data_IF_306560967443
#
_entry.id   IF_306560967443
#
_cell.length_a   1.000
_cell.length_b   1.000
_cell.length_c   1.000
_cell.angle_alpha   90.00
_cell.angle_beta   90.00
_cell.angle_gamma   90.00
#
_symmetry.space_group_name_H-M   'P 1'
#
loop_
_entity.id
_entity.type
_entity.pdbx_description
1 polymer ?
#
# COMPACT_ATOMS: atom_id res chain seq x y z
N UNK A 1 -13.16 77.59 31.64
CA UNK A 1 -12.82 76.88 32.49
C UNK A 1 -13.56 75.68 33.41
N UNK A 2 -13.09 74.60 31.86
CA UNK A 2 -14.07 73.45 32.23
C UNK A 2 -13.08 72.54 33.47
N UNK A 3 -13.46 71.95 34.01
CA UNK A 3 -13.21 70.87 34.92
C UNK A 3 -12.98 69.72 34.79
N UNK A 4 -11.97 68.79 34.66
CA UNK A 4 -11.62 67.54 34.23
C UNK A 4 -11.52 66.41 35.59
N UNK A 5 -12.50 65.50 35.44
CA UNK A 5 -12.57 64.35 36.42
C UNK A 5 -11.52 63.06 36.42
N UNK A 6 -11.06 62.93 37.56
CA UNK A 6 -10.36 62.05 38.11
C UNK A 6 -10.57 60.76 37.26
N UNK A 7 -9.41 59.99 36.84
CA UNK A 7 -9.61 58.61 36.23
C UNK A 7 -9.11 57.43 37.48
N UNK A 8 -10.59 56.83 37.46
CA UNK A 8 -10.22 55.65 38.28
C UNK A 8 -9.70 54.61 37.92
N UNK A 9 -8.70 53.75 38.84
CA UNK A 9 -7.81 52.68 38.25
C UNK A 9 -8.72 51.58 38.49
N UNK A 10 -9.52 50.52 37.65
CA UNK A 10 -9.98 49.02 37.89
C UNK A 10 -8.54 48.25 37.78
N UNK A 11 -8.70 47.10 38.85
CA UNK A 11 -7.75 46.42 39.23
C UNK A 11 -8.50 45.17 38.49
N UNK A 12 -7.77 44.58 37.52
CA UNK A 12 -8.48 43.40 36.60
C UNK A 12 -7.45 42.20 37.77
N UNK A 13 -7.96 41.40 38.45
CA UNK A 13 -7.78 39.87 38.70
C UNK A 13 -7.89 39.40 37.16
N UNK A 14 -6.35 38.98 36.74
CA UNK A 14 -6.27 37.58 36.46
C UNK A 14 -6.30 36.53 36.82
N UNK A 15 -6.88 35.70 36.39
CA UNK A 15 -7.81 34.54 36.72
C UNK A 15 -6.64 33.51 35.75
N UNK A 16 -5.51 32.78 35.88
CA UNK A 16 -4.86 31.71 35.87
C UNK A 16 -5.45 30.39 35.23
N UNK A 17 -5.60 30.67 33.81
CA UNK A 17 -6.10 29.17 33.24
C UNK A 17 -4.98 28.47 33.06
N UNK A 18 -4.70 27.22 33.91
CA UNK A 18 -4.06 26.41 33.92
C UNK A 18 -4.51 25.26 32.82
N UNK A 19 -3.90 25.42 31.51
CA UNK A 19 -3.95 24.29 30.34
C UNK A 19 -3.14 23.10 31.34
N UNK A 20 -3.84 22.25 31.16
CA UNK A 20 -3.50 20.44 31.36
C UNK A 20 -3.05 20.14 29.91
N UNK A 21 -1.87 20.28 29.61
CA UNK A 21 -1.66 19.67 28.16
C UNK A 21 -1.50 18.17 28.63
N UNK A 22 -2.82 17.69 28.33
CA UNK A 22 -2.71 16.21 28.32
C UNK A 22 -1.50 15.83 26.94
N UNK A 23 -0.74 15.22 27.37
CA UNK A 23 0.31 14.84 26.00
C UNK A 23 -0.53 13.42 26.26
N UNK A 24 -0.70 13.00 24.85
CA UNK A 24 -1.09 12.24 23.75
C UNK A 24 0.04 10.94 24.11
N UNK A 25 -0.36 9.83 23.52
CA UNK A 25 1.19 8.90 23.88
C UNK A 25 1.00 8.79 21.95
N UNK A 26 2.25 9.55 21.55
CA UNK A 26 2.97 9.26 20.32
C UNK A 26 3.08 8.25 20.28
N UNK A 27 2.57 7.06 19.68
CA UNK A 27 2.93 5.56 18.92
C UNK A 27 3.98 6.30 18.45
N UNK A 28 5.10 6.37 18.80
CA UNK A 28 6.24 6.19 18.02
C UNK A 28 6.49 4.56 17.11
N UNK A 29 6.17 4.66 15.92
CA UNK A 29 6.60 3.79 15.32
C UNK A 29 7.48 3.36 15.10
N UNK A 30 8.28 2.12 15.91
CA UNK A 30 9.54 2.11 15.78
C UNK A 30 10.25 1.44 14.93
N UNK A 31 10.88 2.75 13.98
CA UNK A 31 11.63 2.44 12.92
C UNK A 31 12.93 1.46 14.09
N UNK A 32 12.43 0.23 13.38
CA UNK A 32 13.75 -0.43 13.88
C UNK A 32 15.48 0.45 14.00
N UNK A 33 15.78 0.52 14.82
CA UNK A 33 17.34 1.37 14.75
C UNK A 33 18.28 0.55 14.00
N UNK A 34 18.72 1.31 13.02
CA UNK A 34 19.52 0.65 11.99
C UNK A 34 20.89 0.31 12.99
N UNK A 35 21.01 -1.09 12.40
CA UNK A 35 21.25 -2.40 13.24
C UNK A 35 23.36 -1.51 13.06
N UNK A 36 23.24 -1.21 14.44
CA UNK A 36 25.12 -1.13 14.49
C UNK A 36 25.30 -1.42 12.98
N UNK A 37 26.80 -0.96 12.62
CA UNK A 37 27.30 -1.58 11.56
C UNK A 37 27.78 -2.90 11.43
N UNK A 38 27.24 -3.75 10.85
CA UNK A 38 27.27 -5.54 10.88
C UNK A 38 28.60 -5.49 9.89
N UNK A 39 29.46 -6.16 10.73
CA UNK A 39 30.79 -6.73 9.49
C UNK A 39 30.39 -7.29 8.32
N UNK A 40 30.08 -6.89 7.12
CA UNK A 40 29.67 -7.83 5.98
C UNK A 40 29.97 -8.99 5.87
N UNK A 41 29.26 -9.86 5.67
CA UNK A 41 29.64 -11.38 5.83
C UNK A 41 30.86 -11.60 4.82
N UNK A 42 31.49 -12.43 5.76
CA UNK A 42 33.25 -13.02 4.42
C UNK A 42 32.90 -12.92 3.17
N UNK A 43 31.65 -13.37 2.47
CA UNK A 43 31.17 -13.75 1.59
C UNK A 43 30.76 -12.73 0.16
N UNK A 44 30.73 -11.48 1.15
CA UNK A 44 30.22 -10.05 0.48
C UNK A 44 31.90 -9.26 0.01
N UNK A 45 32.69 -10.02 -0.92
CA UNK A 45 33.84 -9.61 -1.66
C UNK A 45 34.30 -10.81 -2.57
N UNK A 46 33.66 -12.07 -2.15
CA UNK A 46 34.23 -13.04 -3.38
C UNK A 46 33.24 -13.29 -4.64
N UNK A 47 33.14 -13.31 -5.35
CA UNK A 47 32.47 -13.45 -6.63
C UNK A 47 31.55 -15.28 -6.45
N UNK A 48 30.55 -15.37 -5.42
CA UNK A 48 30.12 -16.58 -5.03
C UNK A 48 28.89 -16.84 -6.31
N UNK A 49 29.13 -16.95 -7.35
CA UNK A 49 28.12 -17.27 -8.90
C UNK A 49 27.18 -18.19 -8.76
N UNK A 50 27.34 -19.20 -7.38
CA UNK A 50 26.85 -20.72 -6.96
C UNK A 50 25.07 -20.69 -7.02
N UNK A 51 24.81 -19.41 -6.36
CA UNK A 51 23.08 -19.29 -6.11
C UNK A 51 22.54 -18.27 -7.30
N UNK A 52 21.33 -18.67 -7.81
CA UNK A 52 20.87 -17.39 -8.31
C UNK A 52 20.76 -15.84 -7.77
N UNK A 53 20.79 -16.28 -6.48
CA UNK A 53 20.25 -14.74 -5.71
C UNK A 53 21.55 -14.71 -5.11
N UNK A 54 23.09 -14.50 -5.30
CA UNK A 54 23.73 -14.70 -4.51
C UNK A 54 24.44 -13.07 -4.89
N UNK A 55 23.88 -12.23 -5.59
CA UNK A 55 23.80 -10.66 -5.76
C UNK A 55 23.26 -9.91 -4.69
N UNK A 56 22.06 -10.46 -4.47
CA UNK A 56 21.33 -10.27 -2.98
C UNK A 56 21.88 -10.12 -1.66
N UNK A 57 23.13 -11.22 -1.32
CA UNK A 57 23.20 -11.56 -0.25
C UNK A 57 24.08 -10.65 0.67
N UNK A 58 24.61 -9.53 -0.03
CA UNK A 58 25.43 -8.24 0.33
C UNK A 58 24.51 -7.25 0.69
N UNK A 59 23.62 -7.29 -0.19
CA UNK A 59 22.48 -6.03 0.61
C UNK A 59 22.13 -5.73 1.72
N UNK A 60 22.29 -4.22 1.91
CA UNK A 60 22.54 -3.21 3.32
C UNK A 60 21.07 -2.91 3.24
N UNK A 61 20.54 -2.37 4.84
CA UNK A 61 19.32 -1.59 4.42
C UNK A 61 19.38 -0.80 4.13
N UNK A 62 18.11 -0.41 3.26
CA UNK A 62 18.28 0.98 2.61
C UNK A 62 18.55 1.01 1.29
N UNK A 63 19.58 -0.04 0.64
CA UNK A 63 19.49 -0.27 -0.47
C UNK A 63 18.56 -0.38 -1.69
N UNK A 64 18.52 0.06 -2.65
CA UNK A 64 17.49 -0.08 -4.08
C UNK A 64 18.28 -1.21 -5.10
N UNK A 65 17.37 -2.29 -4.68
CA UNK A 65 17.95 -3.36 -5.49
C UNK A 65 17.26 -3.46 -7.21
N UNK A 66 17.95 -3.77 -7.84
CA UNK A 66 17.27 -3.99 -9.20
C UNK A 66 16.65 -5.82 -9.36
N UNK A 67 15.50 -5.85 -9.10
CA UNK A 67 15.17 -6.82 -8.73
C UNK A 67 14.11 -7.41 -9.98
N UNK A 68 14.44 -8.62 -10.45
CA UNK A 68 13.46 -9.28 -11.71
C UNK A 68 12.16 -9.79 -10.65
N UNK A 69 11.11 -9.28 -11.28
CA UNK A 69 9.65 -9.52 -10.86
C UNK A 69 9.40 -11.03 -10.81
N UNK A 70 9.62 -12.32 -11.47
CA UNK A 70 9.54 -13.34 -11.38
C UNK A 70 10.49 -14.48 -9.75
N UNK A 71 11.39 -13.08 -9.13
CA UNK A 71 12.40 -13.74 -8.34
C UNK A 71 11.61 -13.79 -6.99
N UNK A 72 10.65 -12.33 -7.17
CA UNK A 72 10.24 -12.45 -5.71
C UNK A 72 9.27 -12.80 -4.76
N UNK A 73 9.61 -13.26 -4.21
CA UNK A 73 8.47 -14.23 -2.99
C UNK A 73 7.56 -13.10 -2.25
N UNK A 74 6.22 -13.38 -2.32
CA UNK A 74 5.28 -13.09 -1.56
C UNK A 74 5.01 -13.40 -0.47
N UNK A 75 4.89 -12.25 0.71
CA UNK A 75 4.29 -12.90 2.12
C UNK A 75 3.22 -12.49 2.38
N UNK A 76 1.94 -12.34 1.54
CA UNK A 76 0.71 -12.64 1.78
C UNK A 76 -0.06 -14.37 0.86
N UNK A 77 -1.04 -14.53 1.41
CA UNK A 77 -1.57 -15.89 0.40
C UNK A 77 -2.52 -15.32 -0.49
N UNK A 78 -3.27 -14.07 -0.44
CA UNK A 78 -4.26 -13.22 -1.06
C UNK A 78 -4.17 -11.65 -1.87
N UNK A 79 -4.75 -11.55 -2.36
CA UNK A 79 -5.01 -10.04 -3.03
C UNK A 79 -6.16 -9.88 -3.47
N UNK A 80 -6.34 -8.68 -3.08
CA UNK A 80 -7.75 -8.11 -3.56
C UNK A 80 -7.63 -7.66 -5.43
N UNK A 81 -8.21 -8.46 -6.54
CA UNK A 81 -8.15 -8.69 -7.39
C UNK A 81 -8.91 -7.64 -8.23
N UNK A 82 -9.82 -7.00 -7.41
CA UNK A 82 -10.56 -5.74 -8.07
C UNK A 82 -9.27 -4.59 -8.27
N UNK A 83 -8.39 -4.19 -7.18
CA UNK A 83 -6.96 -3.94 -7.12
C UNK A 83 -6.61 -3.98 -8.38
N UNK A 84 -6.23 -5.25 -8.39
CA UNK A 84 -5.21 -5.61 -9.71
C UNK A 84 -6.23 -4.99 -11.01
N UNK A 85 -7.16 -5.40 -11.34
CA UNK A 85 -8.11 -5.22 -12.33
C UNK A 85 -8.41 -3.74 -12.45
N UNK A 86 -8.08 -2.64 -11.40
CA UNK A 86 -8.29 -1.57 -11.73
C UNK A 86 -6.86 -1.01 -12.20
N UNK A 87 -5.69 -1.45 -11.69
CA UNK A 87 -4.43 -0.95 -12.06
C UNK A 87 -4.60 -1.42 -13.70
N UNK A 88 -4.42 -2.32 -13.67
CA UNK A 88 -4.44 -2.73 -15.37
C UNK A 88 -5.63 -2.62 -16.52
N UNK A 89 -6.97 -2.15 -15.85
CA UNK A 89 -7.77 -1.08 -16.31
C UNK A 89 -6.74 0.43 -16.92
N UNK A 90 -6.37 0.46 -15.70
CA UNK A 90 -5.67 2.09 -16.05
C UNK A 90 -4.63 1.44 -17.11
N UNK A 91 -3.78 0.86 -17.00
CA UNK A 91 -2.75 0.30 -17.76
C UNK A 91 -2.83 0.53 -19.58
N UNK A 92 -4.38 -0.38 -19.57
CA UNK A 92 -4.68 -0.95 -20.81
C UNK A 92 -5.49 0.02 -21.15
N UNK A 93 -6.47 0.63 -20.86
CA UNK A 93 -8.01 1.37 -21.17
C UNK A 93 -7.56 2.90 -20.59
N UNK A 94 -6.38 3.34 -19.96
CA UNK A 94 -6.23 4.17 -19.50
C UNK A 94 -6.54 5.46 -20.58
N UNK A 95 -7.15 6.82 -20.22
CA UNK A 95 -7.64 7.65 -20.79
C UNK A 95 -6.40 8.95 -20.30
N UNK A 96 -5.31 8.47 -20.19
CA UNK A 96 -4.02 9.88 -19.68
C UNK A 96 -3.15 10.37 -20.34
N UNK A 97 -2.79 10.78 -20.89
CA UNK A 97 -1.97 11.88 -21.93
C UNK A 97 -0.35 10.94 -21.68
N UNK A 98 -0.33 10.31 -20.54
CA UNK A 98 0.76 9.49 -20.38
C UNK A 98 0.08 8.57 -19.14
N UNK A 99 0.20 7.06 -20.06
CA UNK A 99 0.39 5.81 -19.67
C UNK A 99 0.30 5.60 -18.16
N UNK A 100 -0.87 5.70 -17.18
CA UNK A 100 -0.56 4.95 -16.14
C UNK A 100 0.65 3.96 -15.37
N UNK A 101 0.79 3.48 -16.30
CA UNK A 101 1.42 2.22 -16.40
C UNK A 101 2.90 2.21 -16.21
N UNK A 102 3.52 3.75 -16.77
CA UNK A 102 4.68 3.80 -16.75
C UNK A 102 5.04 5.21 -15.25
N UNK A 103 3.90 5.91 -14.89
CA UNK A 103 3.56 6.27 -13.57
C UNK A 103 4.09 6.04 -12.53
N UNK A 104 3.31 4.66 -12.50
CA UNK A 104 3.48 3.35 -11.53
C UNK A 104 4.33 2.54 -11.05
N UNK A 105 5.19 2.35 -12.70
CA UNK A 105 6.50 1.64 -12.75
C UNK A 105 7.66 2.95 -12.00
N UNK A 106 7.92 3.54 -12.43
CA UNK A 106 8.62 5.00 -12.53
C UNK A 106 8.49 5.44 -11.02
N UNK A 107 7.45 5.33 -10.11
CA UNK A 107 7.22 5.63 -8.72
C UNK A 107 7.83 4.41 -8.17
N UNK A 108 7.11 2.86 -8.08
CA UNK A 108 7.81 1.91 -7.75
C UNK A 108 9.59 1.98 -8.03
N UNK A 109 9.88 2.57 -9.03
CA UNK A 109 11.33 2.55 -9.21
C UNK A 109 12.00 3.31 -8.77
N UNK A 110 11.23 4.59 -7.86
CA UNK A 110 12.00 5.33 -6.65
C UNK A 110 12.15 6.68 -7.64
N UNK A 111 11.27 6.94 -8.88
CA UNK A 111 12.23 7.51 -10.13
C UNK A 111 10.73 8.91 -10.00
N UNK A 112 10.31 9.05 -9.12
CA UNK A 112 9.13 10.03 -9.83
C UNK A 112 8.04 9.23 -10.48
N UNK A 113 7.27 10.12 -11.32
CA UNK A 113 6.00 10.31 -12.34
C UNK A 113 6.72 9.65 -13.94
N UNK A 114 6.37 8.88 -14.37
CA UNK A 114 6.71 9.63 -15.88
C UNK A 114 6.88 10.96 -16.53
N UNK A 115 7.64 11.42 -16.69
CA UNK A 115 8.27 12.40 -17.47
C UNK A 115 7.76 12.11 -19.06
N UNK A 116 7.91 11.26 -20.08
CA UNK A 116 7.39 11.12 -21.12
C UNK A 116 7.58 9.32 -21.57
N UNK A 117 6.27 9.26 -22.25
CA UNK A 117 6.59 7.84 -23.22
C UNK A 117 5.93 8.22 -24.77
N UNK A 118 6.39 7.76 -25.10
CA UNK A 118 6.62 7.66 -26.95
C UNK A 118 5.39 6.53 -27.36
N UNK A 119 5.23 6.57 -28.47
CA UNK A 119 4.02 6.17 -28.77
C UNK A 119 4.24 4.82 -29.58
N UNK A 120 3.69 3.96 -28.67
CA UNK A 120 4.04 2.68 -28.51
C UNK A 120 4.81 1.79 -27.22
N UNK A 121 5.32 2.96 -26.07
CA UNK A 121 6.56 2.74 -25.01
C UNK A 121 5.15 1.26 -24.35
N UNK A 122 6.70 0.81 -24.01
CA UNK A 122 6.41 -0.52 -23.85
C UNK A 122 7.32 -0.46 -21.52
N UNK A 123 6.42 -1.74 -21.27
CA UNK A 123 7.30 -1.32 -19.85
C UNK A 123 8.61 -2.61 -19.85
N UNK A 124 8.79 -3.19 -21.31
CA UNK A 124 9.79 -4.23 -21.05
C UNK A 124 10.87 -3.96 -21.92
N UNK A 125 10.62 -2.29 -22.32
CA UNK A 125 11.71 -1.49 -23.38
C UNK A 125 11.56 -0.31 -22.39
N UNK A 126 12.87 -0.39 -21.51
CA UNK A 126 13.14 0.97 -20.13
C UNK A 126 13.50 2.53 -21.30
N UNK A 127 13.78 1.76 -22.77
CA UNK A 127 14.57 3.39 -23.40
C UNK A 127 13.43 3.81 -24.39
N UNK A 128 11.72 3.24 -24.10
CA UNK A 128 11.07 3.92 -24.73
C UNK A 128 10.28 4.87 -23.93
N UNK A 129 10.31 5.28 -22.43
CA UNK A 129 9.98 5.93 -21.72
C UNK A 129 11.31 6.45 -20.86
N UNK A 130 10.96 8.05 -20.11
CA UNK A 130 11.36 8.49 -18.96
C UNK A 130 10.65 8.25 -17.99
N UNK A 131 11.42 8.58 -17.06
CA UNK A 131 11.06 9.52 -15.63
C UNK A 131 11.36 10.14 -15.11
N UNK A 132 10.54 11.16 -14.44
CA UNK A 132 11.11 12.21 -14.21
C UNK A 132 12.78 12.33 -13.09
N UNK A 133 13.02 11.55 -12.48
CA UNK A 133 14.47 11.48 -12.15
C UNK A 133 15.17 10.39 -12.92
N UNK A 134 16.54 10.48 -12.78
CA UNK A 134 17.63 9.83 -13.44
C UNK A 134 17.87 8.66 -12.37
N UNK A 135 18.17 7.45 -12.52
CA UNK A 135 18.47 6.71 -11.58
C UNK A 135 20.23 7.42 -11.03
N UNK A 136 20.27 7.00 -9.28
CA UNK A 136 21.10 7.56 -8.83
C UNK A 136 20.79 9.20 -8.50
N UNK A 137 19.68 9.93 -8.93
CA UNK A 137 18.96 10.93 -8.34
C UNK A 137 17.89 10.85 -7.55
N UNK A 138 17.46 9.93 -6.28
CA UNK A 138 16.74 9.32 -6.24
C UNK A 138 17.01 10.38 -4.51
N UNK A 139 15.27 10.88 -4.47
CA UNK A 139 14.81 11.74 -3.42
C UNK A 139 14.71 10.96 -2.08
N UNK A 140 14.40 11.69 -0.87
CA UNK A 140 13.84 10.73 0.05
C UNK A 140 11.76 10.70 -0.07
N UNK A 141 11.20 11.38 -1.02
CA UNK A 141 10.63 11.46 -1.00
C UNK A 141 9.71 10.85 -2.20
N UNK A 142 10.66 10.54 -3.50
CA UNK A 142 10.57 9.37 -4.48
C UNK A 142 11.17 8.53 -4.00
N UNK A 143 11.82 7.61 -2.79
CA UNK A 143 12.15 6.76 -2.30
C UNK A 143 10.65 6.01 -0.98
N UNK A 144 10.38 6.85 -0.89
CA UNK A 144 9.54 6.59 0.39
C UNK A 144 8.23 6.04 -0.15
N UNK A 145 7.76 5.82 -1.80
CA UNK A 145 6.40 5.28 -2.23
C UNK A 145 6.98 3.58 -2.31
N UNK A 146 8.45 3.72 -2.72
CA UNK A 146 9.03 2.39 -3.43
C UNK A 146 8.54 1.04 -2.26
N UNK A 147 8.50 -0.25 -3.44
CA UNK A 147 7.93 -1.36 -2.87
C UNK A 147 9.11 -1.75 -1.58
N UNK A 148 8.74 -2.19 -1.19
CA UNK A 148 9.91 -3.17 -0.42
C UNK A 148 10.03 -4.80 -0.26
N UNK A 149 11.62 -5.12 0.03
CA UNK A 149 12.06 -6.56 -0.01
C UNK A 149 12.76 -6.66 1.46
N UNK A 150 12.64 -7.68 2.11
CA UNK A 150 13.32 -8.33 2.90
C UNK A 150 14.48 -9.46 2.28
N UNK A 151 16.07 -9.60 2.18
CA UNK A 151 16.49 -10.61 1.93
C UNK A 151 16.62 -12.07 3.01
N UNK A 152 16.44 -13.02 2.52
CA UNK A 152 15.82 -14.24 3.45
C UNK A 152 17.42 -15.68 3.01
N UNK A 153 17.05 -16.57 3.31
CA UNK A 153 18.32 -17.31 3.21
C UNK A 153 18.33 -17.41 2.06
N UNK A 154 19.57 -17.55 1.53
CA UNK A 154 19.91 -18.03 0.57
C UNK A 154 20.06 -16.63 -0.44
N UNK A 155 19.70 -15.70 -0.04
CA UNK A 155 19.92 -14.09 -0.53
C UNK A 155 18.28 -14.27 -1.76
N UNK A 156 17.27 -15.45 -1.08
CA UNK A 156 15.96 -15.25 -1.75
C UNK A 156 15.31 -13.83 -1.34
N UNK A 157 14.20 -12.57 -2.40
CA UNK A 157 13.64 -11.70 -2.02
C UNK A 157 12.18 -11.75 -1.19
N UNK A 158 12.06 -11.61 -0.39
CA UNK A 158 10.75 -12.18 -0.11
C UNK A 158 10.28 -10.52 -0.15
N UNK A 159 9.18 -9.97 -0.68
CA UNK A 159 8.19 -8.88 -1.30
C UNK A 159 7.57 -8.98 0.41
N UNK A 160 7.56 -7.54 0.88
CA UNK A 160 6.96 -6.91 2.14
C UNK A 160 5.52 -5.98 1.97
N UNK A 161 5.70 -5.56 1.44
CA UNK A 161 4.87 -4.22 0.54
C UNK A 161 5.04 -4.33 -1.58
N UNK A 162 3.84 -4.33 -1.71
CA UNK A 162 3.96 -4.21 -3.44
C UNK A 162 3.24 -5.33 -4.13
N UNK A 163 2.59 -6.13 -3.45
CA UNK A 163 1.91 -7.58 -4.02
C UNK A 163 1.55 -7.44 -4.82
N UNK A 164 0.50 -5.69 -4.70
CA UNK A 164 -0.66 -5.76 -6.27
C UNK A 164 0.09 -4.87 -7.24
N UNK A 165 0.96 -4.32 -7.04
CA UNK A 165 1.85 -3.73 -7.99
C UNK A 165 2.72 -4.28 -9.16
N UNK A 166 3.69 -5.47 -8.03
CA UNK A 166 4.22 -5.91 -8.74
C UNK A 166 3.18 -6.95 -9.63
N UNK A 167 2.09 -7.63 -8.95
CA UNK A 167 1.25 -8.68 -9.92
C UNK A 167 0.31 -7.81 -10.99
N UNK A 168 0.14 -6.36 -10.61
CA UNK A 168 0.14 -5.96 -12.34
C UNK A 168 0.97 -5.70 -13.32
N UNK A 169 1.88 -5.57 -12.64
CA UNK A 169 2.95 -5.08 -13.55
C UNK A 169 3.02 -6.89 -14.52
N UNK A 170 3.21 -7.48 -13.89
CA UNK A 170 3.12 -9.21 -14.05
C UNK A 170 2.41 -9.75 -15.41
N UNK A 171 0.76 -9.20 -14.93
CA UNK A 171 -0.23 -9.51 -15.53
C UNK A 171 -0.30 -8.54 -17.00
N UNK A 172 0.27 -7.25 -16.73
CA UNK A 172 0.24 -6.68 -18.16
C UNK A 172 1.06 -7.29 -19.48
N UNK A 173 0.47 -6.88 -20.66
CA UNK A 173 0.50 -7.46 -21.48
C UNK A 173 2.48 -7.64 -22.50
N UNK A 174 2.85 -6.12 -21.80
CA UNK A 174 4.16 -5.64 -21.93
C UNK A 174 4.98 -6.04 -20.59
N UNK A 175 4.59 -6.68 -20.21
CA UNK A 175 5.30 -6.75 -18.30
C UNK A 175 6.01 -8.85 -18.13
N UNK A 176 5.49 -8.80 -17.24
CA UNK A 176 5.40 -10.50 -16.99
C UNK A 176 6.89 -10.45 -16.10
N UNK A 177 7.53 -11.76 -15.76
CA UNK A 177 8.37 -12.66 -14.64
C UNK A 177 9.78 -11.66 -15.22
N UNK A 178 10.05 -11.53 -16.32
CA UNK A 178 11.37 -10.83 -16.57
C UNK A 178 11.71 -9.42 -16.86
N UNK A 179 10.49 -8.63 -16.02
CA UNK A 179 10.14 -7.27 -15.65
C UNK A 179 11.25 -6.80 -14.52
N UNK A 180 12.27 -5.95 -14.85
CA UNK A 180 12.98 -5.52 -13.73
C UNK A 180 12.29 -4.33 -13.23
N UNK A 181 12.19 -3.97 -11.47
CA UNK A 181 11.97 -2.92 -11.01
C UNK A 181 12.73 -2.69 -9.65
N UNK A 182 13.34 -1.95 -9.29
CA UNK A 182 14.08 -1.69 -7.80
C UNK A 182 13.22 -1.49 -7.11
N UNK A 183 13.87 -2.38 -5.80
CA UNK A 183 12.60 -2.44 -4.66
C UNK A 183 13.60 -2.31 -3.34
N UNK A 184 13.06 -1.72 -2.47
CA UNK A 184 14.11 -0.87 -1.01
C UNK A 184 14.22 -2.05 -0.48
N UNK A 185 15.60 -2.20 0.38
CA UNK A 185 15.59 -3.28 1.53
C UNK A 185 15.30 -2.73 2.77
N UNK A 186 14.19 -3.73 3.34
CA UNK A 186 13.78 -3.60 4.74
C UNK A 186 15.24 -3.88 5.82
N UNK A 187 15.60 -5.30 5.29
CA UNK A 187 16.65 -5.87 6.15
C UNK A 187 16.85 -6.70 5.32
N UNK A 188 18.30 -7.82 6.06
CA UNK A 188 18.86 -8.98 5.45
C UNK A 188 18.89 -9.55 6.27
N UNK A 189 18.10 -11.01 6.16
CA UNK A 189 18.38 -12.07 6.99
C UNK A 189 19.34 -13.28 6.38
N UNK A 190 19.59 -13.03 5.23
CA UNK A 190 20.39 -14.21 4.69
C UNK A 190 20.92 -14.89 4.85
N UNK A 191 21.63 -14.57 6.20
CA UNK A 191 22.56 -15.37 7.33
C UNK A 191 21.65 -16.41 7.97
N UNK A 192 20.43 -16.05 8.05
CA UNK A 192 19.44 -16.89 9.55
C UNK A 192 19.06 -18.62 8.86
N UNK A 193 18.88 -18.89 9.62
CA UNK A 193 18.33 -20.30 9.58
C UNK A 193 16.30 -20.03 9.32
N UNK A 194 16.02 -20.94 8.43
CA UNK A 194 14.85 -20.46 8.03
C UNK A 194 13.61 -20.02 8.72
N UNK A 195 13.80 -20.55 9.93
CA UNK A 195 13.06 -20.52 11.32
C UNK A 195 13.13 -19.58 11.52
N UNK A 196 14.53 -18.95 12.21
CA UNK A 196 14.53 -17.89 12.64
C UNK A 196 14.18 -16.55 11.80
N UNK A 197 14.50 -16.88 10.39
CA UNK A 197 13.72 -15.75 9.15
C UNK A 197 12.50 -15.63 9.30
N UNK A 198 11.75 -16.39 9.57
CA UNK A 198 10.04 -16.46 9.72
C UNK A 198 9.67 -16.13 11.18
N UNK A 199 10.11 -16.00 12.11
CA UNK A 199 9.90 -15.83 13.34
C UNK A 199 10.30 -13.99 13.17
N UNK A 200 11.36 -13.59 12.73
CA UNK A 200 11.39 -12.08 12.23
C UNK A 200 10.98 -11.59 11.80
N UNK A 201 10.46 -12.27 10.30
CA UNK A 201 9.14 -11.87 9.79
C UNK A 201 7.99 -11.61 10.44
N UNK A 202 7.74 -12.29 11.09
CA UNK A 202 6.53 -12.27 12.18
C UNK A 202 6.51 -11.22 12.93
N UNK A 203 7.52 -10.96 13.67
CA UNK A 203 7.82 -10.17 14.69
C UNK A 203 7.55 -8.60 14.13
N UNK A 204 8.39 -8.51 12.95
CA UNK A 204 8.24 -7.28 11.90
C UNK A 204 7.33 -6.81 11.68
N UNK A 205 5.87 -8.41 11.39
CA UNK A 205 4.63 -7.68 10.95
C UNK A 205 4.96 -7.34 9.29
N UNK A 206 5.87 -8.14 8.57
CA UNK A 206 6.42 -8.39 7.18
C UNK A 206 5.76 -9.39 6.71
N UNK A 207 4.93 -10.36 7.15
CA UNK A 207 4.23 -11.21 6.58
C UNK A 207 2.97 -11.64 7.04
N UNK A 208 1.78 -11.72 6.41
CA UNK A 208 0.02 -11.96 6.77
C UNK A 208 0.12 -13.21 6.68
N UNK A 209 -0.77 -14.40 7.17
CA UNK A 209 -0.54 -15.42 7.11
C UNK A 209 -1.89 -16.27 7.38
N UNK A 210 -3.29 -15.22 6.92
CA UNK A 210 -4.25 -15.44 6.93
C UNK A 210 -4.66 -15.70 5.52
N UNK A 211 -6.01 -16.58 4.95
CA UNK A 211 -6.44 -16.39 3.89
C UNK A 211 -7.36 -15.59 3.55
N UNK A 212 -7.92 -15.65 2.82
CA UNK A 212 -9.35 -14.57 2.72
C UNK A 212 -10.88 -15.21 3.38
N UNK A 213 -10.55 -15.81 3.71
CA UNK A 213 -12.11 -16.68 4.97
C UNK A 213 -11.33 -16.35 6.18
N UNK A 214 -10.21 -16.08 6.43
CA UNK A 214 -9.55 -16.01 7.73
C UNK A 214 -8.75 -16.81 8.10
N UNK A 215 -8.90 -18.30 7.87
CA UNK A 215 -7.87 -18.79 8.32
C UNK A 215 -6.79 -19.30 7.79
N UNK A 216 -5.88 -19.95 8.90
CA UNK A 216 -4.27 -19.63 9.09
C UNK A 216 -3.78 -20.50 8.26
N UNK A 217 -2.63 -19.62 7.53
CA UNK A 217 -1.70 -20.16 6.33
C UNK A 217 -0.40 -20.18 6.93
N UNK A 218 -0.01 -21.79 6.17
CA UNK A 218 1.36 -21.64 6.61
C UNK A 218 2.15 -21.11 5.88
N UNK A 219 3.78 -21.03 6.32
CA UNK A 219 4.54 -20.51 5.60
C UNK A 219 5.06 -20.91 4.40
N UNK A 220 5.26 -21.56 4.14
CA UNK A 220 4.99 -23.08 3.03
C UNK A 220 4.06 -23.35 1.88
N UNK A 221 3.00 -22.40 2.16
CA UNK A 221 1.74 -22.34 1.78
C UNK A 221 1.66 -21.30 0.65
N UNK A 222 2.65 -20.16 1.27
CA UNK A 222 2.38 -18.76 0.27
C UNK A 222 3.11 -19.04 -1.18
N UNK A 223 2.47 -18.11 -1.71
CA UNK A 223 2.51 -18.44 -3.35
C UNK A 223 4.02 -18.35 -3.27
N UNK A 224 5.08 -18.65 -4.48
CA UNK A 224 6.11 -19.18 -4.95
C UNK A 224 6.46 -17.84 -5.61
N UNK A 225 5.39 -17.10 -6.10
CA UNK A 225 5.43 -15.95 -6.86
C UNK A 225 4.73 -14.86 -7.26
N UNK A 226 4.74 -13.72 -7.68
CA UNK A 226 3.60 -12.80 -8.15
C UNK A 226 3.01 -13.52 -9.42
N UNK A 227 1.96 -12.87 -9.34
CA UNK A 227 0.83 -13.30 -10.78
C UNK A 227 -0.40 -13.65 -9.87
N UNK A 228 -1.52 -13.20 -10.49
CA UNK A 228 -3.07 -13.47 -10.20
C UNK A 228 -3.39 -15.50 -9.64
N UNK A 229 -2.76 -15.82 -10.41
CA UNK A 229 -2.71 -17.31 -10.49
C UNK A 229 -1.98 -17.77 -9.30
N UNK A 230 -1.34 -17.17 -8.77
CA UNK A 230 -0.54 -17.43 -7.53
C UNK A 230 -1.38 -17.65 -5.85
N UNK A 231 -2.38 -16.20 -6.91
CA UNK A 231 -2.78 -15.99 -5.05
C UNK A 231 -4.10 -16.14 -4.97
N UNK A 232 -4.89 -16.32 -3.89
CA UNK A 232 -6.72 -16.61 -3.61
C UNK A 232 -7.34 -15.28 -4.02
N UNK A 233 -8.20 -14.84 -4.30
CA UNK A 233 -8.33 -13.31 -4.34
C UNK A 233 -9.91 -13.43 -3.06
N UNK A 234 -9.27 -11.98 -2.21
CA UNK A 234 -9.87 -11.62 -1.05
C UNK A 234 -10.52 -10.43 -1.40
N UNK A 235 -12.14 -10.87 -1.66
CA UNK A 235 -13.16 -9.94 -1.72
C UNK A 235 -13.26 -8.73 -0.76
N UNK A 236 -12.71 -9.01 0.82
CA UNK A 236 -12.33 -7.73 1.39
C UNK A 236 -11.29 -6.82 1.44
N UNK A 237 -10.64 -7.53 0.97
CA UNK A 237 -9.39 -6.73 0.57
C UNK A 237 -9.34 -5.39 -0.78
N UNK A 238 -10.90 -5.96 -1.88
CA UNK A 238 -10.76 -5.46 -2.61
C UNK A 238 -11.66 -4.18 -2.92
N UNK A 239 -12.62 -4.60 -1.70
CA UNK A 239 -13.50 -3.71 -0.78
C UNK A 239 -13.26 -2.32 -0.05
N UNK A 240 -12.22 -3.13 0.89
CA UNK A 240 -11.30 -1.83 1.71
C UNK A 240 -10.06 -1.08 0.64
N UNK A 241 -9.80 -1.74 -0.75
CA UNK A 241 -8.92 -0.80 -0.98
C UNK A 241 -9.55 0.29 -1.93
N UNK A 242 -10.94 0.36 -1.97
CA UNK A 242 -12.05 1.32 -3.03
C UNK A 242 -12.56 2.03 -1.85
N UNK A 243 -12.63 2.01 -0.49
CA UNK A 243 -12.64 2.54 0.60
C UNK A 243 -11.79 3.55 1.58
N UNK A 244 -10.07 3.32 0.83
CA UNK A 244 -9.32 4.76 1.13
C UNK A 244 -9.57 5.56 0.60
N UNK A 245 -9.05 7.13 1.85
CA UNK A 245 -9.71 8.47 1.59
C UNK A 245 -10.97 8.41 1.61
N UNK A 246 -11.59 7.56 2.02
CA UNK A 246 -13.42 7.56 2.23
C UNK A 246 -13.79 7.42 3.65
N UNK A 247 -12.94 6.63 4.14
CA UNK A 247 -13.59 5.72 5.40
C UNK A 247 -11.91 5.51 6.36
N UNK A 248 -10.69 5.30 5.95
CA UNK A 248 -9.36 5.45 6.36
C UNK A 248 -8.57 5.75 5.32
N UNK A 249 -7.63 6.21 6.05
CA UNK A 249 -6.10 6.80 4.91
C UNK A 249 -5.14 5.73 5.49
N UNK A 250 -4.08 5.38 4.78
CA UNK A 250 -2.91 4.42 4.76
C UNK A 250 -2.10 5.34 5.82
N UNK A 251 -1.63 4.42 6.79
CA UNK A 251 -0.32 5.13 7.86
C UNK A 251 0.76 4.56 7.95
N UNK A 252 1.00 3.73 6.96
CA UNK A 252 2.44 2.85 6.17
C UNK A 252 2.41 1.80 7.53
N UNK A 253 1.04 1.46 7.77
CA UNK A 253 1.34 -0.23 8.96
C UNK A 253 1.10 -0.99 7.62
N UNK A 254 2.24 -2.25 7.67
CA UNK A 254 2.30 -3.53 6.65
C UNK A 254 0.79 -4.16 6.76
N UNK A 255 0.19 -4.62 5.77
CA UNK A 255 -1.11 -5.03 5.68
C UNK A 255 -2.62 -4.20 6.66
N UNK A 256 -2.56 -3.31 6.33
CA UNK A 256 -3.40 -2.55 7.10
C UNK A 256 -5.16 -3.02 7.01
N UNK A 257 -5.06 -3.16 5.62
CA UNK A 257 -6.43 -3.17 4.81
C UNK A 257 -7.15 -5.24 5.25
N UNK A 258 -5.95 -5.73 5.29
CA UNK A 258 -6.10 -6.90 6.00
C UNK A 258 -6.71 -7.07 7.24
N UNK A 259 -6.24 -6.70 7.91
CA UNK A 259 -7.02 -5.96 9.64
C UNK A 259 -8.24 -5.65 9.47
N UNK A 260 -8.36 -4.30 8.82
CA UNK A 260 -10.15 -4.39 8.77
C UNK A 260 -10.80 -5.41 7.59
N UNK A 261 -10.32 -5.94 6.86
CA UNK A 261 -10.50 -7.23 6.31
C UNK A 261 -11.40 -8.17 7.56
N UNK A 262 -10.42 -8.72 8.50
CA UNK A 262 -10.66 -9.44 9.21
C UNK A 262 -12.27 -8.76 10.03
N UNK A 263 -12.08 -8.16 10.00
CA UNK A 263 -13.22 -7.15 11.14
C UNK A 263 -14.28 -7.03 10.19
N UNK A 264 -14.05 -6.96 8.83
CA UNK A 264 -15.49 -6.79 7.79
C UNK A 264 -16.02 -8.10 8.19
N UNK A 265 -15.25 -9.24 7.69
CA UNK A 265 -15.18 -10.10 8.10
C UNK A 265 -16.13 -10.82 9.11
N UNK A 266 -15.62 -10.75 10.35
CA UNK A 266 -15.97 -10.93 11.51
C UNK A 266 -16.86 -10.28 12.04
N UNK A 267 -17.41 -9.20 12.08
CA UNK A 267 -18.29 -8.19 12.99
C UNK A 267 -19.25 -7.79 11.70
N UNK A 268 -19.21 -8.18 10.55
CA UNK A 268 -20.34 -7.99 9.46
C UNK A 268 -21.01 -6.57 9.55
N UNK A 269 -20.27 -5.49 9.22
CA UNK A 269 -21.17 -4.34 9.89
C UNK A 269 -21.81 -3.69 8.24
N UNK A 270 -21.50 -4.80 7.26
CA UNK A 270 -22.69 -4.38 6.18
C UNK A 270 -22.88 -5.92 5.51
N UNK A 271 -24.05 -5.44 5.05
CA UNK A 271 -24.51 -6.91 4.33
C UNK A 271 -23.92 -7.14 2.83
N UNK A 272 -22.95 -7.98 2.97
CA UNK A 272 -22.19 -8.16 1.56
C UNK A 272 -23.04 -9.36 0.48
N UNK A 273 -24.31 -9.84 0.75
CA UNK A 273 -24.93 -10.95 0.61
C UNK A 273 -25.86 -9.87 -0.38
N UNK A 274 -26.01 -9.23 -0.74
CA UNK A 274 -26.93 -8.54 -1.83
C UNK A 274 -25.39 -7.31 -2.65
N UNK A 275 -24.80 -7.42 -2.35
CA UNK A 275 -22.83 -6.75 -3.31
C UNK A 275 -22.63 -7.26 -4.48
N UNK A 276 -23.24 -6.63 -5.50
CA UNK A 276 -22.90 -7.11 -7.19
C UNK A 276 -21.61 -6.50 -7.14
N UNK A 277 -20.79 -6.94 -7.28
CA UNK A 277 -19.07 -6.85 -7.71
C UNK A 277 -19.04 -6.04 -8.79
N UNK A 278 -20.06 -6.49 -10.22
CA UNK A 278 -19.87 -6.30 -11.16
C UNK A 278 -20.76 -4.77 -11.72
N UNK A 279 -21.68 -5.05 -10.69
CA UNK A 279 -22.88 -3.35 -10.90
C UNK A 279 -21.44 -2.19 -10.31
N UNK A 280 -21.46 -1.16 -10.50
CA UNK A 280 -21.06 0.21 -10.01
C UNK A 280 -21.74 1.09 -9.00
N UNK A 281 -23.45 0.95 -9.17
CA UNK A 281 -24.05 1.35 -8.40
C UNK A 281 -23.91 0.66 -6.89
N UNK A 282 -24.07 -0.70 -7.29
CA UNK A 282 -24.21 -1.45 -6.22
C UNK A 282 -22.57 -1.67 -5.28
N UNK A 283 -21.64 -1.72 -6.02
CA UNK A 283 -20.23 -1.55 -5.07
C UNK A 283 -20.43 -0.45 -4.17
N UNK A 284 -20.41 0.86 -5.24
CA UNK A 284 -20.73 2.11 -4.60
C UNK A 284 -21.07 2.54 -3.01
N UNK A 285 -22.47 1.52 -3.38
CA UNK A 285 -23.39 1.47 -2.17
C UNK A 285 -22.87 0.80 -1.14
N UNK A 286 -22.17 -0.46 -1.53
CA UNK A 286 -21.06 -1.43 -0.43
C UNK A 286 -20.21 -0.54 0.51
N UNK A 287 -19.39 0.71 -0.64
CA UNK A 287 -18.23 0.94 -0.27
C UNK A 287 -18.74 2.16 1.00
N UNK A 288 -19.68 3.29 0.29
CA UNK A 288 -20.54 3.85 1.04
C UNK A 288 -20.98 3.32 2.56
N UNK A 289 -21.80 2.29 2.41
CA UNK A 289 -22.05 1.89 3.53
C UNK A 289 -20.69 1.73 4.71
N UNK A 290 -19.67 0.67 4.21
CA UNK A 290 -18.54 0.37 4.78
C UNK A 290 -18.26 1.36 5.47
N UNK A 291 -17.62 2.14 4.60
CA UNK A 291 -16.60 3.16 4.60
C UNK A 291 -17.12 4.64 6.07
N UNK A 292 -18.58 4.38 6.11
CA UNK A 292 -19.90 5.04 7.64
C UNK A 292 -19.13 4.30 8.60
N UNK A 293 -19.59 2.94 8.01
CA UNK A 293 -19.19 2.58 9.75
C UNK A 293 -18.08 2.41 10.37
N UNK A 294 -16.81 2.04 9.78
CA UNK A 294 -16.08 2.63 9.60
C UNK A 294 -15.16 3.88 11.09
N UNK A 295 -15.75 4.54 10.37
CA UNK A 295 -15.50 6.63 10.40
C UNK A 295 -16.84 6.23 11.69
N UNK A 296 -17.55 5.46 12.02
CA UNK A 296 -18.33 5.70 13.24
C UNK A 296 -17.97 4.67 14.29
N UNK A 297 -16.86 4.76 14.35
CA UNK A 297 -16.24 3.42 15.32
C UNK A 297 -15.39 4.60 15.82
N UNK A 298 -15.91 4.46 17.97
CA UNK A 298 -15.00 5.18 18.57
C UNK A 298 -13.69 4.58 18.02
N UNK A 299 -12.68 5.52 18.60
CA UNK A 299 -11.23 5.77 18.00
C UNK A 299 -10.34 5.07 18.93
N UNK A 300 -10.89 4.51 19.77
CA UNK A 300 -10.19 3.23 20.46
C UNK A 300 -10.80 1.87 20.17
N UNK A 301 -11.96 1.92 19.89
CA UNK A 301 -12.45 0.67 19.54
C UNK A 301 -11.47 -0.63 18.50
N UNK A 302 -11.17 -1.27 19.04
CA UNK A 302 -10.05 -2.63 18.57
C UNK A 302 -11.23 -2.91 17.48
N UNK A 303 -10.14 -3.34 16.41
CA UNK A 303 -10.40 -3.59 15.27
C UNK A 303 -10.16 -5.22 15.06
N UNK A 304 -9.22 -5.07 15.08
CA UNK A 304 -8.41 -6.77 14.90
C UNK A 304 -6.86 -6.83 15.08
N UNK A 305 -6.64 -7.61 15.94
CA UNK A 305 -4.94 -8.16 16.53
C UNK A 305 -4.53 -6.59 17.31
N UNK A 306 -5.60 -6.50 18.25
CA UNK A 306 -5.12 -5.30 18.81
C UNK A 306 -4.97 -3.91 18.50
N UNK A 307 -4.86 -3.62 17.43
CA UNK A 307 -4.93 -2.26 16.30
C UNK A 307 -6.55 -1.67 16.72
N UNK A 308 -6.35 -0.53 16.57
CA UNK A 308 -7.66 0.04 17.13
C UNK A 308 -8.17 0.90 15.77
N UNK A 309 -9.44 1.52 15.65
CA UNK A 309 -9.72 2.08 14.52
C UNK A 309 -8.79 3.34 14.49
N UNK A 310 -8.14 4.13 15.53
CA UNK A 310 -7.93 5.02 15.54
C UNK A 310 -6.26 4.93 14.42
N UNK A 311 -5.87 3.52 15.06
CA UNK A 311 -4.89 2.81 14.80
C UNK A 311 -3.92 1.92 13.76
N UNK A 312 -6.01 1.97 12.81
CA UNK A 312 -5.69 1.71 11.25
C UNK A 312 -6.22 3.06 10.61
N UNK A 313 -6.14 3.99 10.73
CA UNK A 313 -6.32 4.89 9.92
C UNK A 313 -7.51 5.61 9.90
N UNK A 314 -8.67 4.65 10.55
CA UNK A 314 -9.95 5.19 10.66
C UNK A 314 -10.21 6.73 10.15
N UNK A 315 -10.68 7.46 9.38
CA UNK A 315 -10.83 8.53 9.36
C UNK A 315 -12.04 9.64 10.39
N UNK A 316 -11.29 10.77 10.80
CA UNK A 316 -12.46 11.32 11.62
C UNK A 316 -13.71 11.69 11.39
N UNK A 317 -14.02 12.00 10.25
CA UNK A 317 -15.42 12.25 8.92
C UNK A 317 -15.00 10.85 8.36
N UNK A 318 -16.42 10.52 7.88
CA UNK A 318 -16.45 9.69 5.92
C UNK A 318 -16.45 11.12 4.83
N UNK A 319 -14.91 10.38 4.31
CA UNK A 319 -14.65 10.88 3.16
C UNK A 319 -14.59 12.49 3.55
N UNK A 320 -13.72 12.88 4.30
CA UNK A 320 -12.71 13.77 5.17
C UNK A 320 -14.16 14.88 5.75
N UNK A 321 -15.01 14.81 5.93
CA UNK A 321 -16.41 16.06 5.83
C UNK A 321 -17.15 16.17 4.21
N UNK A 322 -17.08 15.80 3.64
CA UNK A 322 -16.92 16.23 2.35
C UNK A 322 -18.44 15.47 2.17
N UNK A 323 -19.51 16.12 1.11
CA UNK A 323 -20.67 15.62 1.04
C UNK A 323 -20.16 14.40 -0.23
N UNK A 324 -21.39 13.43 -0.61
CA UNK A 324 -21.25 12.20 -1.58
C UNK A 324 -20.84 12.55 -2.52
N UNK A 325 -21.22 13.75 -2.77
CA UNK A 325 -21.12 14.48 -4.86
C UNK A 325 -19.58 15.18 -4.68
N UNK A 326 -18.78 14.65 -3.50
CA UNK A 326 -17.75 15.82 -3.84
C UNK A 326 -16.32 14.56 -3.01
N UNK A 327 -15.19 15.15 -3.34
CA UNK A 327 -14.17 14.32 -2.90
C UNK A 327 -13.48 13.36 -2.54
N UNK A 328 -13.43 12.35 -2.47
CA UNK A 328 -12.62 11.25 -3.15
C UNK A 328 -14.09 9.95 -3.49
N UNK A 329 -14.44 10.07 -2.72
CA UNK A 329 -16.42 9.44 -3.16
C UNK A 329 -16.91 9.86 -4.32
N UNK A 330 -16.73 10.60 -4.30
CA UNK A 330 -17.62 11.09 -5.88
C UNK A 330 -16.22 10.74 -6.88
N UNK A 331 -14.93 10.89 -6.85
CA UNK A 331 -14.12 10.51 -7.54
C UNK A 331 -14.30 8.84 -8.04
N UNK A 332 -14.39 8.05 -7.38
CA UNK A 332 -14.15 6.73 -6.62
C UNK A 332 -15.70 6.37 -7.88
N UNK A 333 -16.82 7.25 -8.28
CA UNK A 333 -18.06 6.96 -8.51
C UNK A 333 -18.11 7.39 -9.77
N UNK A 334 -16.96 7.91 -10.22
CA UNK A 334 -17.26 8.77 -11.77
C UNK A 334 -16.75 7.20 -13.12
N UNK A 335 -18.16 7.40 -14.05
CA UNK A 335 -18.20 6.20 -14.68
C UNK A 335 -17.24 6.44 -15.78
N UNK A 336 -17.05 5.14 -16.30
CA UNK A 336 -16.16 4.56 -17.55
C UNK A 336 -16.17 5.94 -18.59
N UNK A 337 -17.42 6.21 -19.49
CA UNK A 337 -17.53 7.01 -20.25
C UNK A 337 -17.31 8.77 -19.63
N UNK A 338 -17.06 9.02 -18.33
CA UNK A 338 -16.67 10.66 -17.78
C UNK A 338 -15.24 10.20 -18.65
N UNK A 339 -14.74 12.05 -19.03
CA UNK A 339 -13.14 12.33 -19.36
C UNK A 339 -12.13 11.40 -18.19
N UNK A 340 -12.46 11.52 -16.94
CA UNK A 340 -11.46 11.14 -15.90
C UNK A 340 -11.95 10.01 -14.99
N UNK A 341 -12.45 8.48 -15.42
CA UNK A 341 -12.68 7.50 -14.84
C UNK A 341 -12.34 7.47 -13.72
N UNK A 342 -13.41 6.91 -12.48
CA UNK A 342 -12.94 6.43 -11.28
C UNK A 342 -12.40 5.29 -11.14
N UNK A 343 -11.38 5.02 -9.89
CA UNK A 343 -10.62 3.41 -9.90
C UNK A 343 -11.66 2.62 -10.24
N UNK A 344 -12.50 2.54 -9.79
CA UNK A 344 -14.15 1.19 -9.54
C UNK A 344 -14.14 1.38 -11.14
N UNK A 345 -14.66 2.64 -11.73
CA UNK A 345 -15.12 2.44 -13.38
C UNK A 345 -14.29 1.33 -14.22
N UNK A 346 -12.57 1.31 -14.19
CA UNK A 346 -11.89 1.01 -14.81
C UNK A 346 -11.78 -0.45 -14.13
N UNK A 347 -11.76 -0.58 -12.81
CA UNK A 347 -11.95 -2.31 -13.10
C UNK A 347 -12.61 -3.25 -13.30
N UNK A 348 -14.55 -2.51 -13.17
CA UNK A 348 -15.37 -2.88 -14.16
C UNK A 348 -15.57 -3.17 -15.30
N UNK A 349 -14.52 -2.30 -15.95
CA UNK A 349 -14.80 -2.00 -17.19
C UNK A 349 -13.63 -2.89 -17.81
N UNK A 350 -12.04 -3.42 -17.01
CA UNK A 350 -11.29 -4.15 -17.18
C UNK A 350 -12.26 -5.67 -17.30
N UNK A 351 -12.85 -5.70 -16.49
CA UNK A 351 -13.32 -7.47 -16.29
C UNK A 351 -14.82 -7.53 -17.51
N UNK A 352 -15.21 -6.48 -17.42
CA UNK A 352 -16.31 -6.64 -18.54
C UNK A 352 -15.35 -6.68 -19.91
N UNK A 353 -14.16 -6.22 -20.21
CA UNK A 353 -13.82 -6.47 -21.44
C UNK A 353 -12.67 -7.82 -21.70
N UNK A 354 -12.24 -8.22 -20.76
CA UNK A 354 -11.95 -9.64 -20.26
C UNK A 354 -12.55 -10.93 -19.97
N UNK A 355 -14.58 -10.66 -19.96
CA UNK A 355 -15.25 -11.98 -19.19
C UNK A 355 -14.59 -12.49 -17.71
N UNK A 356 -14.09 -11.31 -16.78
CA UNK A 356 -13.81 -11.71 -15.35
C UNK A 356 -15.06 -11.38 -14.68
N UNK A 357 -16.12 -11.27 -14.71
CA UNK A 357 -17.22 -11.34 -14.26
C UNK A 357 -18.57 -12.01 -13.73
#
# INVERSE_FOLDING_TARGET
>A
MRLIPPFRRTAALGTAVVAAVVAAPTVTVAHAAPGAPGTRPSFCGHDNRNTPFARYLCAETGDLLDVRIGDVHPTQPSLGYDEVYYKLGRYTLGKDAVNKKFDDWCEADGRGEAATAAPGARLDDPSSFTCELPVGAETAESIAPMKTVVIGPGGEPFLTDGHHTLTSFFETPDGGADLHVRLRVLANYSTLTRKDFWDRMRENKWVYLRGPEGAPVKVNKLPTGVGLANFENDEYRSLLYFGRDIGYEQNGLPFQEFYWGSWVRDARPVDLAAWNRDDLGSYLATVKDLTRKMTGLPRDAVVDSGFTAAGLGALEQWNGGKAATKGEFDKLGKPYADAKPGKLAYALEYKRTHGLG
#
